data_IF_297469898352
#
_entry.id   IF_297469898352
#
_cell.length_a   1.000
_cell.length_b   1.000
_cell.length_c   1.000
_cell.angle_alpha   90.00
_cell.angle_beta   90.00
_cell.angle_gamma   90.00
#
_symmetry.space_group_name_H-M   'P 1'
#
loop_
_entity.id
_entity.type
_entity.pdbx_description
1 polymer ?
#
# COMPACT_ATOMS: atom_id res chain seq x y z
N UNK A 1 2.19 -58.84 -64.81
CA UNK A 1 2.67 -58.90 -66.00
C UNK A 1 4.53 -58.57 -65.94
N UNK A 2 5.52 -60.14 -65.56
CA UNK A 2 6.58 -59.82 -65.95
C UNK A 2 7.18 -59.37 -66.90
N UNK A 3 7.85 -58.51 -67.38
CA UNK A 3 8.55 -58.01 -69.00
C UNK A 3 9.37 -59.28 -69.39
N UNK A 4 9.48 -59.53 -70.25
CA UNK A 4 10.64 -60.54 -70.46
C UNK A 4 11.38 -60.05 -70.98
N UNK A 5 12.67 -60.44 -70.45
CA UNK A 5 14.29 -59.87 -70.34
C UNK A 5 14.90 -60.59 -71.68
N UNK A 6 15.06 -60.41 -72.96
CA UNK A 6 16.07 -60.98 -73.49
C UNK A 6 17.57 -60.44 -73.44
N UNK A 7 18.26 -61.69 -73.09
CA UNK A 7 19.32 -61.68 -72.91
C UNK A 7 20.34 -62.17 -73.70
N UNK A 8 20.83 -61.78 -74.79
CA UNK A 8 21.37 -62.44 -76.01
C UNK A 8 23.07 -62.90 -75.29
N UNK A 9 23.04 -63.91 -75.34
CA UNK A 9 24.36 -64.87 -75.59
C UNK A 9 24.43 -65.16 -73.74
N UNK A 10 23.53 -65.05 -72.67
CA UNK A 10 23.06 -66.03 -71.63
C UNK A 10 22.84 -67.05 -71.82
N UNK A 11 23.63 -68.71 -71.70
CA UNK A 11 22.93 -69.65 -71.16
C UNK A 11 21.56 -69.72 -70.13
N UNK A 12 20.77 -70.63 -70.86
CA UNK A 12 19.80 -71.18 -69.18
C UNK A 12 19.70 -71.12 -68.06
N UNK A 13 21.04 -72.28 -67.85
CA UNK A 13 21.80 -72.50 -67.05
C UNK A 13 22.28 -71.07 -66.25
N UNK A 14 22.88 -70.41 -66.60
CA UNK A 14 23.36 -68.81 -65.87
C UNK A 14 22.17 -68.36 -65.32
N UNK A 15 20.87 -68.48 -66.41
CA UNK A 15 19.71 -67.32 -65.81
C UNK A 15 19.32 -68.46 -64.53
N UNK A 16 19.02 -69.34 -64.40
CA UNK A 16 18.41 -70.69 -63.11
C UNK A 16 19.42 -70.23 -61.87
N UNK A 17 20.97 -70.14 -62.89
CA UNK A 17 21.78 -69.85 -61.50
C UNK A 17 21.64 -68.47 -60.71
N UNK A 18 21.43 -67.80 -61.44
CA UNK A 18 20.88 -66.51 -61.35
C UNK A 18 19.78 -66.02 -60.58
N UNK A 19 18.61 -66.83 -60.70
CA UNK A 19 17.06 -67.15 -60.49
C UNK A 19 17.48 -67.77 -59.01
N UNK A 20 17.99 -68.82 -58.54
CA UNK A 20 18.21 -68.96 -57.34
C UNK A 20 18.99 -68.24 -56.48
N UNK A 21 20.09 -67.62 -56.84
CA UNK A 21 20.85 -66.75 -55.83
C UNK A 21 19.96 -65.51 -55.38
N UNK A 22 18.78 -65.18 -56.52
CA UNK A 22 17.70 -63.73 -56.41
C UNK A 22 16.91 -64.34 -54.94
N UNK A 23 16.28 -65.35 -55.44
CA UNK A 23 15.56 -66.30 -54.25
C UNK A 23 16.31 -66.97 -53.09
N UNK A 24 17.68 -66.94 -53.05
CA UNK A 24 18.10 -67.38 -51.86
C UNK A 24 18.44 -66.10 -51.02
N UNK A 25 18.46 -64.50 -51.53
CA UNK A 25 18.46 -63.41 -51.37
C UNK A 25 17.43 -62.98 -49.96
N UNK A 26 16.41 -62.99 -50.99
CA UNK A 26 15.20 -62.66 -50.70
C UNK A 26 14.70 -63.59 -49.63
N UNK A 27 15.25 -64.92 -49.44
CA UNK A 27 14.65 -65.70 -48.38
C UNK A 27 15.80 -65.21 -46.73
N UNK A 28 16.78 -64.76 -47.03
CA UNK A 28 17.73 -63.82 -46.20
C UNK A 28 17.21 -63.01 -45.75
N UNK A 29 16.84 -61.65 -46.65
CA UNK A 29 15.87 -60.73 -46.37
C UNK A 29 14.97 -61.03 -45.67
N UNK A 30 14.29 -61.10 -44.65
CA UNK A 30 13.02 -61.58 -43.70
C UNK A 30 12.68 -62.39 -43.25
N UNK A 31 14.06 -63.25 -42.96
CA UNK A 31 13.76 -64.56 -41.76
C UNK A 31 13.61 -63.86 -40.34
N UNK A 32 12.39 -63.80 -40.10
CA UNK A 32 12.37 -64.09 -38.40
C UNK A 32 13.51 -64.34 -37.76
N UNK A 33 13.80 -65.23 -37.59
CA UNK A 33 14.63 -66.56 -36.99
C UNK A 33 15.88 -66.18 -36.93
N UNK A 34 16.74 -65.25 -38.37
CA UNK A 34 17.97 -64.68 -38.55
C UNK A 34 18.15 -63.66 -37.24
N UNK A 35 18.19 -63.93 -36.36
CA UNK A 35 18.30 -62.91 -35.36
C UNK A 35 19.55 -62.63 -34.38
N UNK A 36 20.79 -63.58 -35.05
CA UNK A 36 22.13 -63.65 -34.85
C UNK A 36 23.21 -62.57 -35.51
N UNK A 37 23.08 -60.91 -35.05
CA UNK A 37 23.59 -60.07 -35.74
C UNK A 37 24.62 -59.28 -34.40
N UNK A 38 25.96 -58.80 -35.33
CA UNK A 38 26.18 -57.24 -34.37
C UNK A 38 26.11 -56.30 -35.26
N UNK A 39 26.55 -54.74 -34.68
CA UNK A 39 26.96 -53.57 -35.58
C UNK A 39 27.65 -53.87 -37.10
N UNK A 40 28.37 -55.07 -37.01
CA UNK A 40 29.61 -55.07 -37.90
C UNK A 40 29.27 -55.99 -38.47
N UNK A 41 28.33 -57.80 -37.73
CA UNK A 41 28.31 -58.78 -38.45
C UNK A 41 27.08 -59.41 -38.42
N UNK A 42 26.00 -59.85 -39.39
CA UNK A 42 25.09 -61.04 -39.14
C UNK A 42 24.41 -60.70 -40.44
N UNK A 43 23.40 -60.59 -40.90
CA UNK A 43 22.39 -60.71 -41.79
C UNK A 43 21.76 -58.79 -41.74
N UNK A 44 21.35 -58.17 -42.76
CA UNK A 44 20.79 -56.76 -43.16
C UNK A 44 19.68 -56.69 -42.04
N UNK A 45 18.73 -57.84 -41.72
CA UNK A 45 17.54 -57.71 -40.35
C UNK A 45 17.66 -58.17 -39.43
N UNK A 46 19.28 -59.04 -38.80
CA UNK A 46 20.19 -58.47 -37.38
C UNK A 46 20.34 -57.13 -37.59
N UNK A 47 20.82 -56.92 -38.27
CA UNK A 47 21.44 -55.40 -38.30
C UNK A 47 20.69 -54.19 -37.54
N UNK A 48 19.49 -53.78 -38.50
CA UNK A 48 18.48 -53.40 -38.40
C UNK A 48 17.45 -53.23 -37.09
N UNK A 49 17.74 -54.89 -36.67
CA UNK A 49 16.68 -55.35 -35.40
C UNK A 49 17.82 -54.62 -33.98
N UNK A 50 18.88 -54.99 -34.64
CA UNK A 50 20.33 -54.28 -33.14
C UNK A 50 19.95 -52.25 -33.00
N UNK A 51 19.69 -52.16 -34.41
CA UNK A 51 19.79 -50.73 -34.16
C UNK A 51 18.62 -50.12 -33.52
N UNK A 52 17.49 -50.63 -33.90
CA UNK A 52 16.13 -50.09 -33.25
C UNK A 52 16.19 -50.51 -31.89
N UNK A 53 16.67 -51.65 -31.19
CA UNK A 53 16.99 -52.07 -29.80
C UNK A 53 17.57 -51.06 -29.50
N UNK A 54 18.90 -50.35 -29.81
CA UNK A 54 20.02 -49.68 -29.41
C UNK A 54 19.31 -47.94 -29.22
N UNK A 55 18.94 -47.76 -30.42
CA UNK A 55 17.60 -46.82 -30.26
C UNK A 55 17.11 -46.50 -29.47
N UNK A 56 16.40 -47.72 -28.63
CA UNK A 56 15.24 -47.69 -28.35
C UNK A 56 15.75 -47.44 -26.12
N UNK A 57 16.64 -48.14 -26.24
CA UNK A 57 17.58 -48.27 -25.17
C UNK A 57 18.41 -46.97 -25.09
N UNK A 58 18.79 -46.39 -26.07
CA UNK A 58 19.61 -45.17 -25.44
C UNK A 58 18.45 -44.08 -25.54
N UNK A 59 17.47 -44.00 -26.13
CA UNK A 59 16.01 -43.17 -25.94
C UNK A 59 15.82 -43.17 -24.40
N UNK A 60 15.42 -44.62 -23.98
CA UNK A 60 14.72 -44.79 -22.51
C UNK A 60 15.72 -43.86 -21.65
N UNK A 61 17.27 -44.63 -21.78
CA UNK A 61 18.09 -43.56 -20.25
C UNK A 61 18.18 -42.44 -20.56
N UNK A 62 18.04 -41.77 -21.94
CA UNK A 62 17.78 -40.35 -21.67
C UNK A 62 16.23 -39.71 -21.04
N UNK A 63 15.21 -40.09 -21.38
CA UNK A 63 14.09 -40.40 -20.68
C UNK A 63 13.95 -39.89 -19.34
N UNK A 64 15.09 -41.47 -18.53
CA UNK A 64 14.99 -41.73 -17.56
C UNK A 64 15.10 -40.60 -16.47
N UNK A 65 16.18 -40.42 -17.16
CA UNK A 65 17.52 -39.10 -16.71
C UNK A 65 16.74 -37.61 -17.09
N UNK A 66 15.88 -37.48 -17.48
CA UNK A 66 15.05 -35.90 -17.53
C UNK A 66 13.46 -36.34 -16.41
N UNK A 67 13.03 -37.88 -16.12
CA UNK A 67 12.15 -38.52 -15.35
C UNK A 67 12.51 -38.05 -13.95
N UNK A 68 14.20 -38.53 -13.63
CA UNK A 68 14.81 -38.45 -12.22
C UNK A 68 15.16 -36.85 -12.20
N UNK A 69 15.31 -35.95 -13.16
CA UNK A 69 15.55 -34.32 -13.11
C UNK A 69 14.33 -33.81 -12.64
N UNK A 70 13.24 -34.32 -13.06
CA UNK A 70 12.00 -33.23 -13.25
C UNK A 70 10.84 -33.81 -12.03
N UNK A 71 10.66 -35.07 -12.29
CA UNK A 71 9.41 -35.22 -11.98
C UNK A 71 9.21 -36.73 -10.47
N UNK A 72 10.58 -36.40 -9.58
CA UNK A 72 10.46 -36.94 -8.58
C UNK A 72 10.26 -36.50 -7.35
N UNK A 73 8.22 -36.39 -7.39
CA UNK A 73 7.33 -36.10 -6.10
C UNK A 73 8.02 -36.39 -4.70
N UNK A 74 8.94 -37.59 -4.45
CA UNK A 74 9.54 -37.50 -2.99
C UNK A 74 10.75 -36.87 -2.65
N UNK A 75 11.67 -35.83 -3.56
CA UNK A 75 12.59 -35.27 -3.79
C UNK A 75 11.89 -33.77 -3.24
N UNK A 76 11.58 -34.10 -1.80
CA UNK A 76 11.40 -32.78 -1.02
C UNK A 76 12.80 -32.54 -0.33
N UNK A 77 13.75 -31.62 -0.47
CA UNK A 77 14.65 -31.31 -0.02
C UNK A 77 15.90 -30.46 -0.36
N UNK A 78 15.76 -30.40 -2.23
CA UNK A 78 16.65 -29.40 -2.95
C UNK A 78 16.69 -28.20 -2.08
N UNK A 79 18.33 -27.65 -2.52
CA UNK A 79 18.83 -26.21 -2.10
C UNK A 79 18.55 -25.17 -2.88
N UNK A 80 18.90 -24.07 -2.94
CA UNK A 80 19.07 -23.55 -4.26
C UNK A 80 19.96 -23.87 -5.91
N UNK A 81 21.09 -24.57 -4.99
CA UNK A 81 22.15 -25.28 -5.91
C UNK A 81 21.85 -26.93 -6.10
N UNK A 82 21.42 -27.58 -5.00
CA UNK A 82 21.55 -28.97 -5.26
C UNK A 82 19.91 -29.24 -5.35
N UNK A 83 20.13 -30.66 -5.94
CA UNK A 83 18.44 -31.32 -5.46
C UNK A 83 18.08 -30.77 -7.25
N UNK A 84 16.84 -32.06 -7.20
CA UNK A 84 15.68 -32.05 -8.78
C UNK A 84 15.07 -30.69 -8.87
N UNK A 85 15.32 -29.94 -10.34
CA UNK A 85 14.12 -28.93 -10.91
C UNK A 85 13.19 -29.16 -10.24
N UNK A 86 12.44 -29.74 -9.56
CA UNK A 86 11.10 -29.29 -8.82
C UNK A 86 11.60 -29.54 -7.25
N UNK A 87 11.90 -29.64 -6.94
CA UNK A 87 12.95 -29.65 -5.29
C UNK A 87 13.61 -28.36 -5.07
N UNK A 88 14.42 -27.49 -6.22
CA UNK A 88 14.21 -26.01 -6.33
C UNK A 88 13.06 -25.21 -6.52
N UNK A 89 12.41 -26.04 -7.30
CA UNK A 89 11.16 -24.82 -7.60
C UNK A 89 10.41 -24.48 -6.36
N UNK A 90 10.08 -25.59 -5.59
CA UNK A 90 9.43 -25.65 -4.32
C UNK A 90 10.35 -25.05 -3.24
N UNK A 91 11.23 -24.87 -3.20
CA UNK A 91 12.28 -24.27 -2.29
C UNK A 91 12.33 -22.35 -2.20
N UNK A 92 12.68 -22.35 -3.72
CA UNK A 92 12.33 -21.03 -4.32
C UNK A 92 11.12 -20.55 -4.17
N UNK A 93 9.96 -20.77 -4.04
CA UNK A 93 8.47 -20.91 -3.72
C UNK A 93 8.30 -20.76 -2.62
N UNK A 94 8.93 -21.61 -1.77
CA UNK A 94 8.56 -21.23 0.05
C UNK A 94 9.95 -20.14 0.40
N UNK A 95 10.89 -19.95 0.17
CA UNK A 95 11.71 -18.89 0.30
C UNK A 95 10.74 -17.10 -0.17
N UNK A 96 10.69 -17.52 -0.97
CA UNK A 96 9.61 -16.10 -1.73
C UNK A 96 8.41 -15.80 -0.49
N UNK A 97 7.82 -16.96 -0.05
CA UNK A 97 6.54 -16.78 0.21
C UNK A 97 7.01 -16.38 1.85
N UNK A 98 8.32 -16.93 2.19
CA UNK A 98 8.35 -16.48 3.95
C UNK A 98 9.56 -15.22 3.99
N UNK A 99 9.95 -14.94 2.81
CA UNK A 99 10.47 -13.44 2.81
C UNK A 99 9.54 -12.06 2.70
N UNK A 100 8.55 -12.62 1.76
CA UNK A 100 7.57 -11.62 1.48
C UNK A 100 6.53 -11.92 2.96
N UNK A 101 6.41 -12.62 3.43
CA UNK A 101 5.37 -12.83 5.02
C UNK A 101 5.86 -11.93 5.59
N UNK A 102 7.37 -12.06 6.28
CA UNK A 102 8.27 -11.24 6.57
C UNK A 102 8.12 -9.64 6.74
N UNK A 103 7.95 -9.48 5.26
CA UNK A 103 8.37 -8.29 4.98
C UNK A 103 6.53 -7.00 5.65
N UNK A 104 5.58 -8.06 4.90
CA UNK A 104 4.19 -7.53 5.15
C UNK A 104 4.18 -7.41 6.74
N UNK A 105 4.63 -8.49 7.87
CA UNK A 105 4.93 -8.29 8.99
C UNK A 105 5.25 -6.73 9.37
N UNK A 106 6.25 -6.49 8.85
CA UNK A 106 7.36 -5.42 9.33
C UNK A 106 6.13 -4.25 9.02
N UNK A 107 5.30 -3.90 7.82
CA UNK A 107 4.18 -2.82 7.25
C UNK A 107 2.98 -3.27 8.57
N UNK A 108 3.01 -4.39 8.58
CA UNK A 108 2.00 -4.07 9.80
C UNK A 108 2.28 -3.49 10.90
N UNK A 109 3.11 -4.10 11.66
CA UNK A 109 3.78 -3.24 12.95
C UNK A 109 4.20 -1.78 12.74
N UNK A 110 4.71 -1.52 11.57
CA UNK A 110 4.89 0.00 11.47
C UNK A 110 3.10 0.52 11.49
N UNK A 111 2.47 0.51 10.68
CA UNK A 111 1.33 1.22 10.34
C UNK A 111 0.21 1.08 11.97
N UNK A 112 0.68 -0.19 12.65
CA UNK A 112 0.05 -0.03 14.10
C UNK A 112 0.90 0.99 15.07
N UNK A 113 2.23 0.96 15.07
CA UNK A 113 2.81 2.00 15.58
C UNK A 113 2.52 3.37 15.19
N UNK A 114 2.24 3.57 13.96
CA UNK A 114 2.01 5.40 13.37
C UNK A 114 0.42 5.36 13.97
N UNK A 115 -0.28 4.43 14.05
CA UNK A 115 -1.89 4.71 14.54
C UNK A 115 -2.24 5.20 15.99
N UNK A 116 -0.80 4.34 16.91
CA UNK A 116 -0.59 4.95 18.22
C UNK A 116 0.24 5.98 18.58
N UNK A 117 0.90 6.40 17.70
CA UNK A 117 1.67 7.63 17.80
C UNK A 117 0.51 8.81 17.26
N UNK A 118 -0.39 8.89 16.43
CA UNK A 118 -1.04 9.50 15.95
C UNK A 118 -2.17 9.48 16.91
N UNK A 119 -2.45 9.15 17.45
CA UNK A 119 -3.84 8.67 18.28
C UNK A 119 -3.04 9.84 19.67
N UNK A 120 -1.58 9.16 20.04
CA UNK A 120 -1.57 10.02 21.11
C UNK A 120 -1.26 11.19 20.84
N UNK A 121 -0.54 12.14 20.12
CA UNK A 121 -0.25 13.38 19.69
C UNK A 121 -1.35 13.91 19.44
N UNK A 122 -2.53 13.60 18.92
CA UNK A 122 -4.28 14.06 18.76
C UNK A 122 -4.70 14.18 20.54
N UNK A 123 -4.57 13.43 20.81
CA UNK A 123 -5.15 13.28 22.25
C UNK A 123 -4.32 14.61 23.23
N UNK A 124 -2.59 14.56 22.99
CA UNK A 124 -2.25 15.88 23.66
C UNK A 124 -2.95 16.80 23.24
N UNK A 125 -2.65 17.19 22.08
CA UNK A 125 -3.31 18.38 21.48
C UNK A 125 -4.72 18.35 21.83
N UNK A 126 -5.57 17.89 21.69
CA UNK A 126 -7.02 17.93 21.98
C UNK A 126 -6.86 18.18 24.10
N UNK A 127 -5.74 17.70 24.83
CA UNK A 127 -5.83 18.36 26.26
C UNK A 127 -4.88 19.58 26.04
N UNK A 128 -4.46 20.13 25.50
CA UNK A 128 -3.74 21.37 24.97
C UNK A 128 -4.91 22.96 24.90
N UNK A 129 -5.94 22.31 23.89
CA UNK A 129 -7.11 22.87 23.52
C UNK A 129 -7.93 22.77 24.94
N UNK A 130 -8.02 22.06 25.39
CA UNK A 130 -9.43 21.94 26.46
C UNK A 130 -8.43 22.48 27.75
N UNK A 131 -7.25 22.95 27.94
CA UNK A 131 -6.56 22.96 28.96
C UNK A 131 -6.67 25.04 28.95
N UNK A 132 -6.81 25.43 27.36
CA UNK A 132 -6.70 26.65 27.16
C UNK A 132 -8.13 27.07 27.79
N UNK A 133 -8.14 28.58 27.37
CA UNK A 133 -9.22 29.72 28.19
C UNK A 133 -10.08 29.34 27.11
N UNK A 134 -11.03 28.64 26.84
CA UNK A 134 -12.31 28.43 25.84
C UNK A 134 -12.92 29.36 25.95
N UNK A 135 -13.28 30.59 25.15
CA UNK A 135 -14.18 31.27 24.94
C UNK A 135 -15.06 30.38 24.10
N UNK A 136 -15.97 30.90 25.02
CA UNK A 136 -17.55 30.64 24.97
C UNK A 136 -18.76 31.47 23.64
N UNK A 137 -18.51 33.01 24.29
CA UNK A 137 -18.84 33.51 23.10
C UNK A 137 -18.59 35.34 23.46
N UNK A 138 -18.59 36.09 22.27
CA UNK A 138 -17.99 37.58 22.80
C UNK A 138 -18.44 38.65 21.95
N UNK A 139 -19.25 38.96 23.36
CA UNK A 139 -20.44 40.50 22.64
C UNK A 139 -19.30 41.74 22.60
N UNK A 140 -19.89 42.46 21.85
CA UNK A 140 -18.96 43.74 21.83
C UNK A 140 -19.62 45.00 21.56
N UNK A 141 -19.69 45.76 22.34
CA UNK A 141 -20.25 47.52 21.56
C UNK A 141 -19.76 48.57 22.20
N UNK A 142 -20.64 49.49 21.92
CA UNK A 142 -19.81 50.78 21.77
C UNK A 142 -21.02 51.64 22.41
N UNK A 143 -20.53 53.04 23.25
CA UNK A 143 -21.62 54.02 23.70
C UNK A 143 -21.31 55.35 24.28
N UNK A 144 -21.83 56.25 24.12
CA UNK A 144 -21.41 57.59 24.29
C UNK A 144 -21.67 57.82 26.02
N UNK A 145 -20.60 58.33 26.70
CA UNK A 145 -20.97 59.40 27.94
C UNK A 145 -21.31 60.70 27.62
N UNK A 146 -21.92 61.00 28.26
CA UNK A 146 -22.34 62.67 28.10
C UNK A 146 -22.32 63.39 29.42
N UNK A 147 -21.38 64.65 29.28
CA UNK A 147 -20.90 65.55 30.03
C UNK A 147 -21.48 66.66 30.07
N UNK A 148 -21.94 67.72 31.16
CA UNK A 148 -22.26 68.73 31.15
C UNK A 148 -21.90 69.81 32.42
N UNK A 149 -21.21 70.26 31.64
CA UNK A 149 -20.39 71.32 32.79
C UNK A 149 -19.39 70.82 33.93
N UNK A 150 -18.90 69.53 32.97
CA UNK A 150 -17.93 69.19 34.48
C UNK A 150 -18.15 67.30 34.92
N UNK A 151 -19.29 67.35 34.72
CA UNK A 151 -20.07 66.33 35.30
C UNK A 151 -20.61 65.24 34.64
N UNK A 152 -20.46 64.29 34.64
CA UNK A 152 -21.55 62.79 34.26
C UNK A 152 -23.36 63.26 33.82
N UNK A 153 -23.58 63.28 32.86
CA UNK A 153 -25.16 63.67 33.01
C UNK A 153 -25.52 62.51 33.42
N UNK A 154 -25.51 61.47 33.42
CA UNK A 154 -25.57 60.15 34.13
C UNK A 154 -24.47 59.57 34.93
N UNK A 155 -24.55 59.10 36.69
CA UNK A 155 -24.06 58.73 37.15
C UNK A 155 -23.17 57.34 36.77
N UNK A 156 -24.24 56.88 36.56
CA UNK A 156 -24.32 55.07 35.94
C UNK A 156 -24.53 55.18 34.37
N UNK A 157 -24.00 54.17 34.25
CA UNK A 157 -24.19 53.75 32.25
C UNK A 157 -24.76 51.98 32.22
N UNK A 158 -26.02 51.75 32.45
CA UNK A 158 -26.26 50.33 32.21
C UNK A 158 -26.03 49.70 30.97
N UNK A 159 -25.21 48.49 30.76
CA UNK A 159 -24.78 48.05 29.35
C UNK A 159 -25.21 46.81 29.43
N UNK A 160 -26.48 46.63 28.62
CA UNK A 160 -27.89 45.30 28.55
C UNK A 160 -26.67 44.00 27.33
N UNK A 161 -26.34 43.14 28.06
CA UNK A 161 -25.65 41.81 27.37
C UNK A 161 -26.85 40.75 27.04
N UNK A 162 -26.97 40.52 25.92
CA UNK A 162 -27.70 39.43 25.55
C UNK A 162 -27.27 38.14 25.07
N UNK A 163 -25.94 37.95 24.50
CA UNK A 163 -25.49 36.75 23.63
C UNK A 163 -24.38 36.34 25.16
N UNK A 164 -23.81 36.95 25.95
CA UNK A 164 -23.36 36.58 26.89
C UNK A 164 -23.53 36.26 28.30
N UNK A 165 -23.52 35.39 29.05
CA UNK A 165 -24.15 35.77 30.72
C UNK A 165 -22.86 36.49 31.85
N UNK A 166 -23.09 37.47 31.73
CA UNK A 166 -21.92 38.53 32.52
C UNK A 166 -21.06 37.93 33.69
N UNK A 167 -22.28 37.35 34.41
CA UNK A 167 -21.83 36.76 35.56
C UNK A 167 -20.45 35.92 35.39
N UNK A 168 -20.12 35.23 34.38
CA UNK A 168 -19.07 33.87 33.89
C UNK A 168 -18.47 34.85 32.84
N UNK A 169 -18.08 36.29 32.85
CA UNK A 169 -17.29 37.58 31.36
C UNK A 169 -16.34 37.90 31.93
N UNK A 170 -15.36 37.85 31.33
CA UNK A 170 -14.58 39.23 31.67
C UNK A 170 -14.70 40.19 31.05
N UNK A 171 -15.32 41.83 31.48
CA UNK A 171 -15.46 42.80 30.80
C UNK A 171 -14.14 43.89 30.71
N UNK A 172 -14.48 44.22 29.54
CA UNK A 172 -13.07 44.99 29.20
C UNK A 172 -13.71 46.58 28.31
N UNK A 173 -12.91 47.46 28.80
CA UNK A 173 -13.51 48.67 28.45
C UNK A 173 -12.22 49.39 27.46
N UNK A 174 -11.95 50.18 26.36
CA UNK A 174 -10.99 50.29 25.25
C UNK A 174 -11.18 51.85 25.27
N UNK A 175 -10.36 52.86 25.94
CA UNK A 175 -10.48 54.04 25.34
C UNK A 175 -11.62 54.78 25.40
N UNK A 176 -11.49 56.21 25.88
CA UNK A 176 -12.12 57.48 25.72
C UNK A 176 -11.53 58.42 24.67
N UNK A 177 -12.42 58.02 23.11
CA UNK A 177 -12.43 59.28 22.54
C UNK A 177 -13.23 60.26 23.38
N UNK A 178 -12.31 61.80 23.57
CA UNK A 178 -12.85 62.64 24.21
C UNK A 178 -13.05 63.89 23.24
N UNK A 179 -14.12 64.57 22.56
CA UNK A 179 -14.13 65.82 21.83
C UNK A 179 -13.62 67.24 22.18
N UNK A 180 -12.93 67.13 23.38
CA UNK A 180 -12.64 68.80 24.00
C UNK A 180 -11.29 68.68 25.16
N UNK A 181 -11.38 69.84 25.64
CA UNK A 181 -10.16 69.64 26.66
C UNK A 181 -10.56 69.91 28.13
N UNK A 182 -10.17 68.45 28.11
CA UNK A 182 -10.34 68.22 30.10
C UNK A 182 -9.52 67.28 30.58
N UNK A 183 -9.49 66.77 31.56
CA UNK A 183 -8.39 65.72 31.90
C UNK A 183 -9.53 65.10 32.15
N UNK A 184 -9.27 63.48 32.20
CA UNK A 184 -10.19 62.68 32.25
C UNK A 184 -9.65 61.28 33.35
N UNK A 185 -10.66 61.32 34.65
CA UNK A 185 -10.48 59.92 36.04
C UNK A 185 -10.84 59.10 35.40
N UNK A 186 -10.50 58.15 36.31
CA UNK A 186 -10.45 56.99 36.17
C UNK A 186 -11.82 56.17 35.97
N UNK A 187 -12.20 55.57 35.21
CA UNK A 187 -13.51 55.00 34.58
C UNK A 187 -13.36 53.60 35.56
N UNK A 188 -14.77 53.07 36.18
CA UNK A 188 -14.68 51.63 36.99
C UNK A 188 -15.90 51.29 36.56
N UNK A 189 -15.39 49.82 36.18
CA UNK A 189 -16.49 49.01 36.24
C UNK A 189 -17.20 48.64 37.51
N UNK A 190 -18.68 49.24 37.54
CA UNK A 190 -19.19 48.82 39.21
C UNK A 190 -20.03 47.63 39.84
N UNK A 191 -20.79 47.07 38.26
CA UNK A 191 -21.65 45.91 39.00
C UNK A 191 -21.42 44.90 37.59
N UNK A 192 -21.47 43.76 37.97
CA UNK A 192 -21.93 42.84 36.83
C UNK A 192 -22.96 42.28 37.14
N UNK A 193 -24.10 42.09 36.69
CA UNK A 193 -25.62 41.41 36.73
C UNK A 193 -25.42 40.55 35.73
N UNK A 194 -26.82 39.78 36.21
CA UNK A 194 -27.07 38.46 35.04
C UNK A 194 -26.76 38.57 34.18
N UNK A 195 -27.74 40.00 33.16
CA UNK A 195 -27.65 40.51 31.39
C UNK A 195 -27.10 41.45 31.48
N UNK A 196 -26.11 42.65 32.35
CA UNK A 196 -26.11 43.64 31.89
C UNK A 196 -24.76 43.65 32.76
N UNK A 197 -23.96 44.90 32.51
CA UNK A 197 -22.67 45.59 33.59
C UNK A 197 -23.05 46.79 33.69
N UNK A 198 -22.63 47.72 35.15
CA UNK A 198 -22.82 49.07 34.81
C UNK A 198 -21.18 49.86 34.62
N UNK A 199 -21.53 50.70 33.99
CA UNK A 199 -20.10 51.63 33.81
C UNK A 199 -20.38 53.13 34.63
N UNK A 200 -19.06 53.15 35.58
CA UNK A 200 -19.51 54.54 36.29
C UNK A 200 -18.14 55.12 35.52
N UNK A 201 -18.88 56.65 35.24
CA UNK A 201 -18.43 57.92 33.80
C UNK A 201 -16.89 58.64 35.02
N UNK A 202 -16.10 57.99 35.01
CA UNK A 202 -14.62 59.03 35.94
C UNK A 202 -14.60 60.50 34.81
N UNK A 203 -14.72 61.72 35.01
CA UNK A 203 -14.84 62.85 34.18
C UNK A 203 -13.91 63.88 35.62
N UNK A 204 -13.19 64.64 35.40
CA UNK A 204 -12.51 65.62 36.08
C UNK A 204 -12.30 66.85 35.35
N UNK A 205 -13.05 68.15 35.53
CA UNK A 205 -12.83 69.05 34.41
C UNK A 205 -14.24 69.81 34.51
N UNK A 206 -13.85 70.60 33.38
CA UNK A 206 -15.20 72.06 33.37
C UNK A 206 -15.56 71.87 32.15
N UNK A 207 -15.13 71.20 31.21
CA UNK A 207 -15.84 71.20 29.83
C UNK A 207 -17.28 70.37 29.68
N UNK A 208 -17.73 70.64 28.55
CA UNK A 208 -19.33 70.15 28.28
C UNK A 208 -19.13 69.45 27.08
N UNK A 209 -19.40 68.26 26.89
CA UNK A 209 -19.47 67.01 25.27
C UNK A 209 -19.89 66.09 25.54
N UNK A 210 -19.00 64.87 24.59
CA UNK A 210 -18.95 63.49 25.35
C UNK A 210 -18.11 62.95 24.72
N UNK A 211 -17.59 61.91 25.61
CA UNK A 211 -16.66 60.90 24.83
C UNK A 211 -17.26 59.50 24.65
N UNK A 212 -16.72 58.73 23.71
CA UNK A 212 -17.30 57.17 23.38
C UNK A 212 -16.30 56.36 23.73
N UNK A 213 -17.11 55.42 24.50
CA UNK A 213 -16.75 54.34 25.43
C UNK A 213 -16.68 52.77 24.83
N UNK A 214 -15.59 52.04 23.87
CA UNK A 214 -15.75 50.87 23.31
C UNK A 214 -15.89 49.57 24.40
N UNK A 215 -16.25 48.15 24.50
CA UNK A 215 -16.26 47.52 25.15
C UNK A 215 -16.32 45.96 24.51
N UNK A 216 -15.70 45.34 25.18
CA UNK A 216 -16.09 43.88 24.92
C UNK A 216 -16.08 42.86 26.44
N UNK A 217 -17.29 42.25 26.40
CA UNK A 217 -17.60 40.91 26.96
C UNK A 217 -17.24 39.53 26.64
N UNK A 218 -16.68 38.78 27.15
CA UNK A 218 -15.64 37.68 26.83
C UNK A 218 -16.12 36.76 27.62
N UNK A 219 -17.42 35.82 27.35
CA UNK A 219 -17.69 34.79 28.00
C UNK A 219 -16.78 33.26 28.04
N UNK A 220 -16.19 32.52 28.90
CA UNK A 220 -15.49 31.58 28.87
C UNK A 220 -16.12 30.32 29.04
N UNK A 221 -16.25 28.95 28.54
CA UNK A 221 -16.69 28.40 29.18
C UNK A 221 -16.58 27.17 30.20
#
# INVERSE_FOLDING_TARGET
MIGSVNVEGASQNDIEEVQQNIDSIKELIGQTANTGGTASAGTIMAKLNKLLTDWTTARAGKIDTINNAIGTTANTGGTTSSGTVMAKLNKLLTDWTSARASKIDTINTNAANLNTRLTSTRAGYLDLLNRGVSIKNIQRGFFFVSIKNGIPVEDEYRITLSTVVPSKTFILTSGKMFNASGTISEDNIDTIGTTYFIYLPGFAGTASGSYGVRWQAIEFY
#
